data_IF_659154829137
#
_entry.id   IF_659154829137
#
_cell.length_a   1.000
_cell.length_b   1.000
_cell.length_c   1.000
_cell.angle_alpha   90.00
_cell.angle_beta   90.00
_cell.angle_gamma   90.00
#
_symmetry.space_group_name_H-M   'P 1'
#
loop_
_entity.id
_entity.type
_entity.pdbx_description
1 polymer ?
#
# COMPACT_ATOMS: atom_id res chain seq x y z
N UNK A 1 0.93 4.88 9.73
CA UNK A 1 1.67 3.86 9.58
C UNK A 1 3.21 3.77 10.24
N UNK A 2 3.45 2.94 10.42
CA UNK A 2 4.76 2.10 11.21
C UNK A 2 5.88 1.81 9.95
N UNK A 3 6.29 2.07 9.59
CA UNK A 3 7.68 1.26 8.57
C UNK A 3 9.29 1.14 8.94
N UNK A 4 9.29 0.08 8.72
CA UNK A 4 10.74 -0.39 9.11
C UNK A 4 11.62 0.33 8.11
N UNK A 5 12.92 0.45 8.17
CA UNK A 5 13.75 0.84 7.18
C UNK A 5 14.78 -0.04 7.08
N UNK A 6 14.92 -0.29 5.39
CA UNK A 6 15.69 -1.10 5.29
C UNK A 6 16.28 -0.72 3.91
N UNK A 7 18.13 -1.42 3.70
CA UNK A 7 18.94 -0.66 2.56
C UNK A 7 18.59 -1.39 1.56
N UNK A 8 18.31 -1.20 0.46
CA UNK A 8 17.85 -1.64 -0.60
C UNK A 8 19.26 -2.03 -1.45
N UNK A 9 19.07 -2.50 -3.03
CA UNK A 9 20.20 -2.79 -3.84
C UNK A 9 20.79 -1.45 -4.21
N UNK A 10 21.83 -0.73 -4.46
CA UNK A 10 22.40 0.22 -4.73
C UNK A 10 22.08 1.55 -3.94
N UNK A 11 22.17 1.07 -2.56
CA UNK A 11 22.31 2.63 -1.67
C UNK A 11 20.57 3.02 -1.59
N UNK A 12 19.37 2.48 -2.12
CA UNK A 12 17.95 2.85 -1.92
C UNK A 12 17.75 2.36 -0.59
N UNK A 13 16.83 3.47 0.02
CA UNK A 13 16.00 3.34 1.29
C UNK A 13 14.68 2.16 0.89
N UNK A 14 14.61 1.30 1.49
CA UNK A 14 13.30 0.54 1.32
C UNK A 14 12.61 0.92 2.37
N UNK A 15 11.47 1.18 2.38
CA UNK A 15 10.15 1.43 3.65
C UNK A 15 9.24 0.09 3.45
N UNK A 16 9.26 -0.51 4.57
CA UNK A 16 8.57 -1.84 4.29
C UNK A 16 7.59 -1.28 5.73
N UNK A 17 6.31 -1.17 5.39
CA UNK A 17 5.28 -0.95 6.50
C UNK A 17 5.39 -2.41 7.72
N UNK A 18 5.21 -2.24 8.89
CA UNK A 18 5.75 -3.01 9.87
C UNK A 18 4.25 -3.85 10.53
N UNK A 19 3.26 -3.62 9.47
CA UNK A 19 1.90 -4.13 9.85
C UNK A 19 1.43 -4.29 8.19
N UNK A 20 0.56 -5.53 8.29
CA UNK A 20 -0.12 -6.00 7.23
C UNK A 20 -1.67 -5.46 6.65
N UNK A 21 -2.21 -5.05 7.76
CA UNK A 21 -3.94 -4.15 7.57
C UNK A 21 -4.17 -3.65 6.74
N UNK A 22 -2.87 -2.57 6.32
CA UNK A 22 -3.87 -2.14 4.46
C UNK A 22 -3.86 -2.96 3.69
N UNK A 23 -3.50 -4.11 3.98
CA UNK A 23 -3.84 -5.42 2.39
C UNK A 23 -4.48 -6.67 2.99
N UNK A 24 -4.98 -6.91 4.56
CA UNK A 24 -5.72 -7.51 4.91
C UNK A 24 -7.09 -7.18 5.40
N UNK A 25 -8.22 -7.82 4.41
CA UNK A 25 -9.79 -7.21 4.57
C UNK A 25 -9.67 -7.29 6.07
N UNK A 26 -10.63 -6.76 6.65
CA UNK A 26 -11.42 -6.71 7.71
C UNK A 26 -12.60 -7.37 7.95
N UNK A 27 -13.15 -7.53 7.04
CA UNK A 27 -14.15 -8.80 7.04
C UNK A 27 -14.02 -10.24 7.27
N UNK A 28 -13.23 -10.83 5.83
CA UNK A 28 -12.68 -12.05 6.01
C UNK A 28 -11.33 -12.35 6.65
N UNK A 29 -10.59 -11.21 6.78
CA UNK A 29 -9.29 -11.65 7.24
C UNK A 29 -8.20 -11.99 5.69
N UNK A 30 -8.73 -11.76 4.68
CA UNK A 30 -7.91 -12.33 3.25
C UNK A 30 -7.00 -11.36 2.86
N UNK A 31 -6.27 -11.99 2.06
CA UNK A 31 -5.14 -10.61 1.40
C UNK A 31 -6.08 -9.89 0.43
N UNK A 32 -6.12 -8.80 0.32
CA UNK A 32 -6.38 -7.87 -0.54
C UNK A 32 -5.76 -7.65 -1.54
N UNK A 33 -5.89 -7.90 -2.82
CA UNK A 33 -5.13 -7.64 -3.88
C UNK A 33 -4.63 -6.02 -4.54
N UNK A 34 -3.78 -5.43 -5.18
CA UNK A 34 -3.18 -4.08 -5.04
C UNK A 34 -3.56 -3.90 -6.14
N UNK A 35 -4.19 -2.50 -6.49
CA UNK A 35 -4.84 -1.67 -7.77
C UNK A 35 -4.64 -0.71 -7.84
N UNK A 36 -3.41 -0.94 -9.00
CA UNK A 36 -2.89 1.03 -9.88
C UNK A 36 -3.83 1.80 -10.09
N UNK A 37 -4.99 1.40 -10.69
CA UNK A 37 -5.61 2.21 -11.72
C UNK A 37 -5.88 3.41 -11.26
N UNK A 38 -6.26 3.87 -9.62
CA UNK A 38 -6.49 4.73 -9.37
C UNK A 38 -4.88 5.86 -9.36
N UNK A 39 -3.42 5.48 -9.49
CA UNK A 39 -2.67 6.03 -10.10
C UNK A 39 -2.76 6.74 -11.66
N UNK A 40 -3.52 6.76 -12.37
CA UNK A 40 -3.42 7.00 -13.96
C UNK A 40 -3.86 8.38 -13.97
N UNK A 41 -4.15 9.17 -13.20
CA UNK A 41 -4.73 10.85 -13.14
C UNK A 41 -3.22 11.46 -13.37
N UNK A 42 -2.37 10.82 -13.01
CA UNK A 42 -0.53 12.08 -12.88
C UNK A 42 -0.44 12.16 -11.66
N UNK A 43 -1.42 12.34 -10.72
CA UNK A 43 -1.53 12.97 -9.15
C UNK A 43 -0.47 12.52 -8.13
N UNK A 44 0.27 11.52 -9.13
CA UNK A 44 0.95 10.78 -7.80
C UNK A 44 0.41 8.79 -7.61
N UNK A 45 1.76 8.45 -7.25
CA UNK A 45 1.45 6.97 -7.00
C UNK A 45 0.48 6.64 -6.11
N UNK A 46 -0.68 6.04 -5.98
CA UNK A 46 -1.60 5.53 -5.58
C UNK A 46 -2.25 4.34 -5.32
N UNK A 47 -1.98 3.34 -4.22
CA UNK A 47 -2.60 1.67 -4.58
C UNK A 47 -3.36 1.77 -3.52
N UNK A 48 -4.70 1.12 -4.05
CA UNK A 48 -5.43 0.18 -3.60
C UNK A 48 -5.27 -0.52 -3.27
N UNK A 49 -6.13 -1.20 -2.16
CA UNK A 49 -6.07 -2.89 -2.03
C UNK A 49 -7.29 -2.84 -1.74
N UNK A 50 -7.87 -4.28 -2.65
CA UNK A 50 -9.00 -4.68 -3.03
C UNK A 50 -9.68 -5.92 -2.93
N UNK A 51 -10.20 -6.21 -1.66
CA UNK A 51 -11.01 -7.58 -1.88
C UNK A 51 -11.98 -7.87 -3.02
N UNK A 52 -11.45 -9.07 -3.16
CA UNK A 52 -12.79 -9.85 -4.11
C UNK A 52 -14.04 -9.63 -4.33
N UNK A 53 -14.42 -9.81 -2.69
CA UNK A 53 -15.45 -10.31 -1.88
C UNK A 53 -16.10 -8.74 -1.47
N UNK A 54 -15.52 -8.46 -0.59
CA UNK A 54 -15.75 -6.78 -0.21
C UNK A 54 -15.81 -5.65 -0.11
N UNK A 55 -14.56 -5.71 -1.64
CA UNK A 55 -14.14 -4.21 -2.16
C UNK A 55 -13.36 -3.92 -1.82
N UNK A 56 -12.64 -2.15 -1.57
CA UNK A 56 -11.88 -1.90 -1.01
C UNK A 56 -11.55 -1.66 0.18
N UNK A 57 -10.41 -2.18 0.47
CA UNK A 57 -10.10 -2.15 1.99
C UNK A 57 -9.24 -0.97 2.60
N UNK A 58 -8.33 -0.93 1.57
CA UNK A 58 -7.74 0.42 1.99
C UNK A 58 -6.75 1.10 0.81
N UNK A 59 -6.41 2.54 0.83
CA UNK A 59 -5.43 3.35 -0.28
C UNK A 59 -4.30 3.79 0.03
N UNK A 60 -3.30 3.75 -0.08
CA UNK A 60 -1.94 3.77 0.25
C UNK A 60 -1.22 4.47 -0.71
N UNK A 61 -1.00 5.71 -0.35
CA UNK A 61 -0.07 6.49 -1.21
C UNK A 61 1.66 6.66 -0.44
N UNK A 62 2.29 5.78 -1.12
CA UNK A 62 3.92 5.55 -0.29
C UNK A 62 4.73 6.90 -0.60
N UNK A 63 4.09 8.04 -0.87
CA UNK A 63 5.22 9.28 -0.82
C UNK A 63 4.48 10.44 0.28
N UNK A 64 3.20 10.38 0.77
CA UNK A 64 2.78 10.84 1.30
C UNK A 64 3.37 11.72 3.21
N UNK A 65 4.64 11.38 3.45
CA UNK A 65 5.59 12.02 4.14
C UNK A 65 6.35 12.73 3.54
N UNK A 66 6.54 12.72 1.50
CA UNK A 66 7.34 13.43 0.64
C UNK A 66 6.66 14.83 0.18
N UNK A 67 5.17 15.21 1.46
CA UNK A 67 4.52 15.99 0.41
C UNK A 67 4.20 17.21 1.54
#
# INVERSE_FOLDING_TARGET
>A
MDYERTEGPDGLEIRVPTDDGYRTCSECGGDCAPDTSLSADGTGVRIAFVCAEHGVQSVVDPFSDLR
#
